data_IF_259174082942
#
_entry.id   IF_259174082942
#
_cell.length_a   1.000
_cell.length_b   1.000
_cell.length_c   1.000
_cell.angle_alpha   90.00
_cell.angle_beta   90.00
_cell.angle_gamma   90.00
#
_symmetry.space_group_name_H-M   'P 1'
#
loop_
_entity.id
_entity.type
_entity.pdbx_description
1 polymer ?
#
# COMPACT_ATOMS: atom_id res chain seq x y z
N UNK A 1 4.59 12.02 -2.59
CA UNK A 1 3.93 11.02 -3.34
C UNK A 1 2.40 10.52 -3.51
N UNK A 2 2.55 10.78 -4.73
CA UNK A 2 0.74 10.31 -4.67
C UNK A 2 0.47 8.95 -4.95
N UNK A 3 0.09 8.51 -4.02
CA UNK A 3 -0.51 6.95 -4.05
C UNK A 3 -1.71 6.75 -4.40
N UNK A 4 -2.27 7.51 -4.75
CA UNK A 4 -3.82 7.04 -5.62
C UNK A 4 -3.66 6.89 -6.92
N UNK A 5 -2.35 7.59 -7.61
CA UNK A 5 -2.31 7.61 -8.68
C UNK A 5 -1.32 6.00 -9.01
N UNK A 6 -1.77 4.99 -9.87
CA UNK A 6 -0.88 3.72 -10.09
C UNK A 6 0.62 3.96 -10.63
N UNK A 7 0.25 4.65 -11.83
CA UNK A 7 2.03 5.06 -12.14
C UNK A 7 3.13 5.70 -10.86
N UNK A 8 2.77 6.08 -10.27
CA UNK A 8 3.29 6.48 -8.62
C UNK A 8 3.09 5.58 -8.02
N UNK A 9 2.54 4.54 -7.46
CA UNK A 9 2.32 4.15 -6.43
C UNK A 9 3.85 3.17 -6.35
N UNK A 10 3.98 2.93 -5.19
CA UNK A 10 5.41 2.36 -4.89
C UNK A 10 5.26 1.20 -5.52
N UNK A 11 4.40 0.22 -5.64
CA UNK A 11 4.41 -1.39 -6.28
C UNK A 11 4.77 -0.95 -7.97
N UNK A 12 4.39 -0.23 -8.61
CA UNK A 12 4.91 0.65 -9.98
C UNK A 12 6.11 0.45 -10.49
N UNK A 13 7.12 1.05 -9.36
CA UNK A 13 8.67 0.60 -9.38
C UNK A 13 9.12 -0.15 -9.87
N UNK A 14 9.09 -1.27 -10.15
CA UNK A 14 9.31 -1.99 -10.81
C UNK A 14 9.11 -2.42 -12.51
N UNK A 15 8.08 -1.90 -12.86
CA UNK A 15 7.55 -2.01 -14.09
C UNK A 15 9.01 -0.50 -14.67
N UNK A 16 9.12 0.60 -13.84
CA UNK A 16 9.93 1.49 -14.51
C UNK A 16 11.71 0.42 -14.93
N UNK A 17 11.80 -0.39 -14.14
CA UNK A 17 13.62 -1.09 -14.46
C UNK A 17 13.30 -2.35 -14.44
N UNK A 18 12.83 -2.55 -15.58
CA UNK A 18 12.09 -4.02 -16.41
C UNK A 18 13.65 -4.47 -17.45
N UNK A 19 14.48 -5.47 -16.68
CA UNK A 19 15.59 -6.01 -17.48
C UNK A 19 15.28 -5.99 -19.20
N UNK A 20 16.30 -5.58 -19.96
CA UNK A 20 16.12 -5.82 -21.17
C UNK A 20 16.19 -7.31 -22.02
N UNK A 21 15.95 -8.25 -20.97
CA UNK A 21 15.49 -9.53 -21.26
C UNK A 21 14.29 -10.10 -21.52
N UNK A 22 13.41 -8.91 -21.71
CA UNK A 22 11.86 -8.56 -21.46
C UNK A 22 11.80 -8.29 -23.37
N UNK A 23 10.69 -8.68 -24.03
CA UNK A 23 10.20 -8.11 -25.07
C UNK A 23 9.58 -7.01 -25.19
N UNK A 24 9.69 -6.30 -26.08
CA UNK A 24 8.71 -5.24 -25.93
C UNK A 24 7.30 -5.03 -25.82
N UNK A 25 6.89 -6.09 -26.49
CA UNK A 25 5.26 -7.10 -26.12
C UNK A 25 5.15 -7.69 -25.11
N UNK A 26 6.03 -8.15 -24.14
CA UNK A 26 5.96 -8.58 -22.82
C UNK A 26 5.81 -7.43 -21.41
N UNK A 27 6.94 -6.29 -21.66
CA UNK A 27 6.99 -5.12 -21.51
C UNK A 27 5.59 -4.38 -21.24
N UNK A 28 4.83 -4.59 -22.35
CA UNK A 28 3.46 -3.47 -22.64
C UNK A 28 2.49 -4.52 -21.92
N UNK A 29 2.51 -5.95 -22.57
CA UNK A 29 1.55 -6.59 -21.47
C UNK A 29 1.65 -6.54 -19.76
N UNK A 30 2.90 -6.74 -19.17
CA UNK A 30 3.12 -6.61 -17.98
C UNK A 30 2.39 -5.51 -17.06
N UNK A 31 2.64 -4.29 -18.13
CA UNK A 31 2.39 -2.49 -17.57
C UNK A 31 1.13 -2.63 -17.52
N UNK A 32 0.61 -2.83 -18.57
CA UNK A 32 -1.16 -2.34 -18.59
C UNK A 32 -1.43 -3.84 -17.75
N UNK A 33 -1.50 -4.78 -17.16
CA UNK A 33 -1.57 -5.98 -16.47
C UNK A 33 -1.67 -4.75 -15.24
N UNK A 34 -0.64 -4.73 -14.78
CA UNK A 34 -0.26 -4.42 -13.66
C UNK A 34 -0.92 -3.00 -13.07
N UNK A 35 -1.02 -1.75 -14.24
CA UNK A 35 -1.78 -1.00 -14.05
C UNK A 35 -3.78 -1.10 -13.31
N UNK A 36 -3.94 -2.12 -14.20
CA UNK A 36 -4.99 -2.72 -14.02
C UNK A 36 -5.26 -3.27 -12.88
N UNK A 37 -4.83 -3.82 -12.17
CA UNK A 37 -4.14 -4.95 -10.71
C UNK A 37 -4.05 -3.60 -9.57
N UNK A 38 -3.79 -2.68 -9.85
CA UNK A 38 -3.35 -1.29 -8.94
C UNK A 38 -4.50 -0.60 -8.90
N UNK A 39 -5.23 -0.14 -9.96
CA UNK A 39 -6.27 0.47 -9.72
C UNK A 39 -7.29 -0.31 -9.20
N UNK A 40 -7.49 -1.62 -9.49
CA UNK A 40 -9.03 -2.73 -9.31
C UNK A 40 -8.74 -2.71 -8.06
N UNK A 41 -7.55 -2.92 -7.42
CA UNK A 41 -7.40 -3.93 -6.28
C UNK A 41 -6.61 -2.76 -5.16
N UNK A 42 -5.25 -2.85 -5.06
CA UNK A 42 -4.42 -2.11 -4.38
C UNK A 42 -4.77 -0.27 -4.04
N UNK A 43 -5.44 -0.10 -4.69
CA UNK A 43 -5.29 1.46 -4.14
C UNK A 43 -6.92 1.70 -3.47
N UNK A 44 -7.96 0.87 -4.02
CA UNK A 44 -9.19 0.62 -3.14
C UNK A 44 -8.68 0.05 -1.53
N UNK A 45 -7.60 -0.94 -1.35
CA UNK A 45 -7.41 -1.67 -0.08
C UNK A 45 -6.33 -0.58 0.80
N UNK A 46 -5.64 0.18 -0.16
CA UNK A 46 -5.09 1.25 0.88
C UNK A 46 -5.55 2.50 1.07
N UNK A 47 -6.60 3.08 0.21
CA UNK A 47 -7.57 3.61 0.67
C UNK A 47 -8.24 3.68 1.95
N UNK A 48 -8.99 1.91 1.88
CA UNK A 48 -10.13 0.94 3.28
C UNK A 48 -9.10 1.28 4.72
N UNK A 49 -7.12 0.86 4.30
CA UNK A 49 -6.95 0.89 5.21
C UNK A 49 -6.57 2.34 6.15
N UNK A 50 -6.12 3.28 4.84
CA UNK A 50 -6.13 4.88 5.42
C UNK A 50 -7.10 5.11 6.25
N UNK A 51 -8.38 5.02 5.51
CA UNK A 51 -9.27 5.25 6.56
C UNK A 51 -9.74 4.87 7.71
N UNK A 52 -9.81 3.24 7.62
CA UNK A 52 -9.62 2.68 9.11
C UNK A 52 -8.53 3.53 9.84
N UNK A 53 -7.32 3.63 9.67
CA UNK A 53 -6.62 4.11 10.60
C UNK A 53 -6.58 5.74 11.08
N UNK A 54 -7.61 6.32 9.83
CA UNK A 54 -7.85 7.59 10.66
C UNK A 54 -8.97 7.84 11.39
N UNK A 55 -10.24 7.33 11.22
CA UNK A 55 -11.35 7.30 11.20
C UNK A 55 -11.59 6.46 12.64
N UNK A 56 -11.30 5.02 12.41
CA UNK A 56 -11.62 4.62 13.60
C UNK A 56 -10.32 3.76 14.75
N UNK A 57 -9.21 3.57 13.96
CA UNK A 57 -8.29 3.28 15.06
C UNK A 57 -7.37 4.23 15.72
N UNK A 58 -7.12 5.62 15.06
CA UNK A 58 -6.90 6.49 15.62
C UNK A 58 -7.46 7.30 16.55
N UNK A 59 -8.92 7.55 16.94
CA UNK A 59 -9.65 7.82 17.96
C UNK A 59 -10.26 6.55 18.65
N UNK A 60 -9.74 5.47 18.46
CA UNK A 60 -9.94 4.51 19.72
C UNK A 60 -8.39 3.99 20.53
N UNK A 61 -7.22 4.74 20.05
CA UNK A 61 -6.06 4.39 19.90
C UNK A 61 -5.33 5.34 21.27
N UNK A 62 -4.70 4.86 22.07
CA UNK A 62 -4.45 5.33 23.60
C UNK A 62 -3.63 6.78 23.49
N UNK A 63 -3.91 7.63 24.24
CA UNK A 63 -3.50 9.35 24.04
C UNK A 63 -2.14 8.67 24.20
N UNK A 64 -0.95 7.82 25.04
CA UNK A 64 0.11 7.79 25.29
C UNK A 64 1.14 6.31 24.20
N UNK A 65 2.31 6.50 24.11
CA UNK A 65 3.30 5.42 23.63
C UNK A 65 3.10 4.26 24.50
N UNK A 66 3.15 3.13 24.72
CA UNK A 66 3.53 2.38 25.11
C UNK A 66 2.67 1.27 25.08
N UNK A 67 3.19 -0.26 25.46
CA UNK A 67 2.19 -1.38 25.02
C UNK A 67 1.59 -1.72 26.72
N UNK A 68 2.38 -1.02 28.00
CA UNK A 68 1.90 -1.25 28.80
C UNK A 68 0.67 -1.05 29.39
N UNK A 69 -0.02 -0.37 28.63
CA UNK A 69 -1.50 0.41 28.50
C UNK A 69 -3.08 -0.70 27.79
N UNK A 70 -2.08 -1.55 27.26
CA UNK A 70 -3.38 -2.79 27.40
C UNK A 70 -3.53 -3.67 28.70
N UNK A 71 -4.04 -4.32 28.89
CA UNK A 71 -4.32 -5.11 29.73
C UNK A 71 -3.35 -6.62 29.40
N UNK A 72 -2.34 -6.38 30.62
CA UNK A 72 -1.13 -7.67 30.63
C UNK A 72 -0.20 -7.00 30.15
N UNK A 73 -0.28 -5.75 29.56
CA UNK A 73 0.94 -5.24 28.52
C UNK A 73 1.97 -4.69 29.62
N UNK A 74 2.11 -4.52 30.16
CA UNK A 74 3.76 -4.64 31.70
C UNK A 74 4.19 -6.07 32.21
N UNK A 75 3.33 -6.91 31.88
CA UNK A 75 3.89 -8.78 32.30
C UNK A 75 5.37 -8.71 31.43
N UNK A 76 6.29 -8.56 31.95
CA UNK A 76 7.74 -8.92 31.54
C UNK A 76 8.43 -10.11 32.97
#
# INVERSE_FOLDING_TARGET
MDWQDPTKHGFYRPLKKMPGSFTDADKQRLTTAAQESLEANVLPAFRLSRDFLQKEYGPASFEQVGAWQVPNGGET
#
